data_IF_979763553661
#
_entry.id   IF_979763553661
#
_cell.length_a   1.000
_cell.length_b   1.000
_cell.length_c   1.000
_cell.angle_alpha   90.00
_cell.angle_beta   90.00
_cell.angle_gamma   90.00
#
_symmetry.space_group_name_H-M   'P 1'
#
loop_
_entity.id
_entity.type
_entity.pdbx_description
1 polymer ?
#
# COMPACT_ATOMS: atom_id res chain seq x y z
N UNK A 1 20.53 19.87 -17.47
CA UNK A 1 19.62 18.65 -17.34
C UNK A 1 18.93 19.54 -16.37
N UNK A 2 17.26 19.53 -16.47
CA UNK A 2 16.47 19.81 -15.90
C UNK A 2 16.22 19.17 -14.40
N UNK A 3 16.32 19.53 -13.33
CA UNK A 3 16.63 18.63 -12.54
C UNK A 3 15.00 18.24 -11.86
N UNK A 4 14.64 17.00 -12.24
CA UNK A 4 13.66 16.65 -11.76
C UNK A 4 13.75 16.28 -10.08
N UNK A 5 12.68 16.96 -9.18
CA UNK A 5 12.75 16.87 -8.05
C UNK A 5 12.87 15.53 -7.28
N UNK A 6 13.46 15.51 -6.58
CA UNK A 6 13.57 14.08 -5.70
C UNK A 6 12.24 13.41 -5.47
N UNK A 7 11.36 12.56 -6.24
CA UNK A 7 10.16 11.50 -6.06
C UNK A 7 10.55 10.48 -5.35
N UNK A 8 9.52 9.88 -4.36
CA UNK A 8 9.55 8.40 -3.95
C UNK A 8 7.84 8.21 -4.82
N UNK A 9 8.46 6.26 -4.64
CA UNK A 9 7.52 5.82 -4.83
C UNK A 9 7.15 5.02 -3.31
N UNK A 10 5.47 5.06 -3.43
CA UNK A 10 5.07 4.55 -2.03
C UNK A 10 3.95 3.79 -2.40
N UNK A 11 4.13 2.31 -2.02
CA UNK A 11 3.61 1.33 -1.77
C UNK A 11 2.52 1.17 -0.27
N UNK A 12 1.82 2.01 -0.36
CA UNK A 12 0.27 1.92 0.52
C UNK A 12 -0.85 1.20 0.58
N UNK A 13 0.03 0.01 1.19
CA UNK A 13 -0.62 -1.60 1.68
C UNK A 13 -1.41 -1.49 2.72
N UNK A 14 -2.45 -2.28 2.87
CA UNK A 14 -3.47 -2.91 3.71
C UNK A 14 -3.24 -2.74 5.22
N UNK A 15 -2.00 -4.02 4.67
CA UNK A 15 -1.46 -4.30 6.19
C UNK A 15 -0.43 -3.99 6.24
N UNK A 16 0.90 -3.67 5.65
CA UNK A 16 1.53 -3.08 5.39
C UNK A 16 2.32 -2.07 4.32
N UNK A 17 2.82 -0.99 4.73
CA UNK A 17 3.29 -0.20 3.50
C UNK A 17 4.49 0.04 3.38
N UNK A 18 5.70 -0.14 2.22
CA UNK A 18 6.96 0.31 1.54
C UNK A 18 6.73 1.40 1.25
N UNK A 19 8.33 2.29 1.33
CA UNK A 19 8.73 3.18 0.41
C UNK A 19 10.19 3.29 -0.25
N UNK A 20 10.63 3.19 -1.33
CA UNK A 20 11.61 3.38 -2.51
C UNK A 20 11.57 4.67 -3.31
N UNK A 21 13.32 4.58 -3.43
CA UNK A 21 13.32 5.98 -3.89
C UNK A 21 14.45 5.55 -5.01
N UNK A 22 14.50 5.73 -6.28
CA UNK A 22 15.00 5.94 -7.60
C UNK A 22 16.38 7.03 -7.08
N UNK A 23 17.75 6.45 -7.46
CA UNK A 23 18.75 7.13 -7.12
C UNK A 23 19.61 6.49 -7.86
N UNK A 24 20.63 6.56 -7.97
CA UNK A 24 22.19 6.39 -9.21
C UNK A 24 21.33 4.87 -9.76
N UNK A 25 20.41 5.46 -10.62
CA UNK A 25 20.16 4.20 -11.68
C UNK A 25 19.91 3.10 -11.04
N UNK A 26 19.12 2.81 -9.97
CA UNK A 26 18.54 1.75 -9.22
C UNK A 26 17.71 2.30 -8.35
N UNK A 27 16.56 1.23 -7.88
CA UNK A 27 15.68 1.28 -7.00
C UNK A 27 16.46 1.15 -5.70
N UNK A 28 15.92 1.57 -4.59
CA UNK A 28 16.23 1.85 -3.38
C UNK A 28 15.53 1.12 -2.67
N UNK A 29 14.91 0.20 -1.75
CA UNK A 29 13.79 0.44 -0.73
C UNK A 29 13.99 0.63 0.97
N UNK A 30 14.14 1.28 1.05
CA UNK A 30 14.23 2.39 2.47
C UNK A 30 13.62 1.52 3.79
N UNK A 31 14.48 1.22 4.27
CA UNK A 31 14.48 0.05 5.75
C UNK A 31 13.59 1.55 6.42
N UNK A 32 12.88 1.25 7.37
CA UNK A 32 12.08 2.07 8.79
C UNK A 32 13.40 1.91 10.10
N UNK A 33 13.07 2.91 10.86
CA UNK A 33 13.99 3.04 12.05
C UNK A 33 13.96 2.00 13.30
N UNK A 34 13.33 0.81 12.52
CA UNK A 34 13.47 -0.02 13.13
C UNK A 34 14.41 -1.65 11.63
N UNK A 35 14.76 -1.09 10.82
CA UNK A 35 15.63 -1.71 9.88
C UNK A 35 14.56 -2.78 9.12
N UNK A 36 13.02 -2.34 9.36
CA UNK A 36 12.08 -3.46 8.37
C UNK A 36 12.01 -2.38 7.53
N UNK A 37 11.94 -3.60 6.07
CA UNK A 37 11.82 -2.91 4.28
C UNK A 37 10.09 -2.45 4.59
N UNK A 38 9.49 -2.90 5.12
CA UNK A 38 8.17 -2.57 5.36
C UNK A 38 7.45 -2.08 6.34
N UNK A 39 6.18 -1.49 6.66
CA UNK A 39 6.08 -0.85 7.74
C UNK A 39 4.42 -0.96 7.94
N UNK A 40 4.20 -1.68 9.04
CA UNK A 40 2.19 -1.97 9.59
C UNK A 40 2.17 -0.45 8.90
N UNK A 41 0.23 -0.58 8.13
CA UNK A 41 -0.51 0.16 8.00
C UNK A 41 -1.30 0.90 9.27
N UNK A 42 -0.39 1.22 10.51
CA UNK A 42 -1.30 0.48 11.94
C UNK A 42 -1.04 2.09 12.21
N UNK A 43 -2.23 2.60 13.26
CA UNK A 43 -2.37 4.36 13.63
C UNK A 43 -2.73 3.73 14.93
N UNK A 44 -2.26 4.06 16.38
CA UNK A 44 -2.50 3.89 17.75
C UNK A 44 -2.89 5.03 18.03
N UNK A 45 -3.94 5.98 19.33
CA UNK A 45 -4.16 6.34 19.63
C UNK A 45 -4.36 6.52 20.76
N UNK A 46 -3.23 7.22 21.87
CA UNK A 46 -2.73 7.50 23.62
C UNK A 46 -3.71 8.26 23.95
N UNK A 47 -3.17 8.55 25.15
CA UNK A 47 -3.52 9.61 26.20
C UNK A 47 -2.56 10.63 26.00
N UNK A 48 -1.36 10.32 25.36
CA UNK A 48 -0.57 11.42 25.12
C UNK A 48 -0.24 11.85 24.04
N UNK A 49 0.02 10.49 23.53
CA UNK A 49 0.38 10.54 21.86
C UNK A 49 -0.06 9.57 20.83
N UNK A 50 0.39 9.75 19.63
CA UNK A 50 -0.26 8.80 18.58
C UNK A 50 0.97 8.26 18.09
N UNK A 51 1.01 7.04 17.99
CA UNK A 51 1.80 5.60 17.29
C UNK A 51 1.55 5.40 15.92
N UNK A 52 2.41 5.33 15.15
CA UNK A 52 2.36 5.02 13.28
C UNK A 52 3.48 3.67 12.96
N UNK A 53 2.80 2.64 12.54
CA UNK A 53 4.02 1.47 11.98
C UNK A 53 3.95 0.39 13.06
N UNK A 54 5.08 0.12 13.22
CA UNK A 54 5.61 -1.15 14.41
C UNK A 54 4.82 -0.61 15.72
N UNK A 55 5.24 0.96 16.33
CA UNK A 55 5.29 1.08 17.55
C UNK A 55 3.33 0.89 17.80
N UNK A 56 2.61 1.19 16.89
CA UNK A 56 1.03 1.53 16.73
C UNK A 56 0.57 -0.25 16.90
N UNK A 57 1.14 -1.15 15.93
CA UNK A 57 1.23 -2.50 15.81
C UNK A 57 1.38 -2.95 16.85
N UNK A 58 2.78 -3.00 17.79
CA UNK A 58 3.23 -3.24 19.25
C UNK A 58 1.91 -3.31 20.54
N UNK A 59 1.08 -2.41 20.06
CA UNK A 59 -0.17 -1.88 21.15
C UNK A 59 -1.08 -2.36 20.76
N UNK A 60 -1.37 -2.75 19.55
CA UNK A 60 -3.00 -3.58 19.29
C UNK A 60 -3.61 -4.88 20.28
N UNK A 61 -2.71 -5.27 21.41
CA UNK A 61 -3.32 -6.02 22.00
C UNK A 61 -3.79 -5.61 23.57
N UNK A 62 -3.34 -4.12 23.88
CA UNK A 62 -3.14 -3.57 24.64
C UNK A 62 -4.45 -2.30 24.35
N UNK A 63 -4.26 -1.74 23.94
CA UNK A 63 -5.10 -0.58 23.37
C UNK A 63 -5.69 -1.43 21.72
N UNK A 64 -6.55 -2.20 21.99
CA UNK A 64 -7.46 -2.64 20.86
C UNK A 64 -8.50 -1.87 19.93
N UNK A 65 -8.85 -0.53 20.63
CA UNK A 65 -10.27 0.19 20.15
C UNK A 65 -9.67 1.10 19.64
N UNK A 66 -8.51 1.81 19.86
CA UNK A 66 -7.76 2.52 19.42
C UNK A 66 -6.64 2.44 18.70
N UNK A 67 -6.53 1.51 18.67
CA UNK A 67 -5.17 1.00 17.59
C UNK A 67 -5.91 0.46 16.07
N UNK A 68 -5.76 1.39 15.01
CA UNK A 68 -6.33 1.12 14.02
C UNK A 68 -6.00 0.35 12.87
N UNK A 69 -6.15 -0.22 12.39
CA UNK A 69 -5.86 -1.02 10.85
C UNK A 69 -6.76 -1.07 9.82
N UNK A 70 -6.25 -1.38 8.53
CA UNK A 70 -6.80 -1.89 7.52
C UNK A 70 -7.74 -0.81 7.17
N UNK A 71 -7.26 0.53 6.98
CA UNK A 71 -8.32 1.72 6.66
C UNK A 71 -8.41 1.94 5.27
N UNK A 72 -7.15 1.50 4.72
CA UNK A 72 -7.43 1.16 2.46
C UNK A 72 -8.74 0.29 2.72
N UNK A 73 -9.78 -0.53 3.40
CA UNK A 73 -10.68 -1.41 3.23
C UNK A 73 -11.63 -0.56 2.96
N UNK A 74 -11.92 0.91 3.79
CA UNK A 74 -12.52 1.77 3.89
C UNK A 74 -12.56 2.94 2.84
N UNK A 75 -11.30 3.30 2.97
CA UNK A 75 -11.14 4.51 1.82
C UNK A 75 -12.30 4.76 0.26
N UNK A 76 -12.51 5.65 0.11
CA UNK A 76 -13.34 5.89 -0.58
C UNK A 76 -14.88 4.82 -1.28
N UNK A 77 -15.10 4.40 0.00
CA UNK A 77 -16.26 3.68 0.07
C UNK A 77 -17.36 4.46 1.21
N UNK A 78 -18.56 4.01 0.91
CA UNK A 78 -19.49 4.48 1.58
C UNK A 78 -19.87 3.59 3.07
N UNK A 79 -20.47 4.47 4.11
CA UNK A 79 -20.41 3.63 5.54
C UNK A 79 -21.78 2.12 4.97
N UNK A 80 -22.47 2.53 4.37
CA UNK A 80 -23.66 1.08 3.97
C UNK A 80 -23.01 0.20 3.33
N UNK A 81 -22.07 0.29 2.52
CA UNK A 81 -21.48 -0.28 1.64
C UNK A 81 -21.65 -2.15 2.31
N UNK A 82 -21.81 -2.85 1.72
CA UNK A 82 -22.05 -4.40 2.37
C UNK A 82 -20.47 -4.95 2.65
N UNK A 83 -19.61 -4.62 2.02
CA UNK A 83 -18.21 -4.84 2.42
C UNK A 83 -17.84 -4.04 3.33
N UNK A 84 -18.13 -3.00 3.90
CA UNK A 84 -17.51 -2.03 5.00
C UNK A 84 -18.71 -2.32 6.40
N UNK A 85 -20.34 -2.78 6.42
CA UNK A 85 -20.66 -3.52 7.08
C UNK A 85 -20.44 -4.87 7.56
N UNK A 86 -19.72 -5.62 6.97
CA UNK A 86 -19.26 -7.21 6.73
C UNK A 86 -17.93 -6.91 7.78
N UNK A 87 -17.11 -6.39 6.94
CA UNK A 87 -15.58 -5.67 7.68
C UNK A 87 -15.54 -5.24 9.32
N UNK A 88 -16.87 -4.30 9.66
CA UNK A 88 -16.98 -3.47 11.10
C UNK A 88 -16.89 -4.53 12.05
N UNK A 89 -17.62 -5.87 11.50
CA UNK A 89 -17.81 -7.12 12.65
C UNK A 89 -16.89 -7.84 12.88
N UNK A 90 -15.67 -7.24 12.36
CA UNK A 90 -14.29 -8.47 12.44
C UNK A 90 -13.13 -7.16 13.28
N UNK A 91 -13.54 -5.88 13.41
CA UNK A 91 -12.73 -4.80 13.87
C UNK A 91 -12.91 -4.34 15.53
N UNK A 92 -11.97 -4.35 16.53
CA UNK A 92 -12.27 -4.32 17.64
C UNK A 92 -12.53 -2.83 17.88
N UNK A 93 -12.17 -1.98 16.47
CA UNK A 93 -12.86 -0.54 16.86
C UNK A 93 -14.18 0.23 16.39
N UNK A 94 -14.81 1.24 16.85
CA UNK A 94 -16.12 1.51 16.04
C UNK A 94 -15.83 2.71 15.03
N UNK A 95 -17.02 1.90 13.70
CA UNK A 95 -16.75 2.68 13.03
C UNK A 95 -18.08 3.52 12.83
N UNK A 96 -18.51 4.52 12.87
CA UNK A 96 -19.49 5.44 12.24
C UNK A 96 -19.76 5.89 11.09
N UNK A 97 -21.15 6.14 9.56
CA UNK A 97 -21.68 6.87 9.02
C UNK A 97 -21.50 8.35 9.23
N UNK A 98 -21.21 9.38 8.71
CA UNK A 98 -21.50 10.92 8.71
C UNK A 98 -22.82 11.25 8.29
N UNK A 99 -23.24 12.55 8.11
CA UNK A 99 -23.81 12.77 7.56
C UNK A 99 -24.32 12.39 5.89
N UNK A 100 -22.81 12.31 5.22
CA UNK A 100 -22.41 12.21 3.56
C UNK A 100 -22.49 10.49 3.09
N UNK A 101 -23.22 9.40 4.62
CA UNK A 101 -22.87 8.07 4.65
C UNK A 101 -21.42 7.81 4.15
N UNK A 102 -20.10 8.99 4.83
CA UNK A 102 -18.77 8.21 4.83
C UNK A 102 -18.07 7.73 6.44
N UNK A 103 -17.75 6.57 5.94
CA UNK A 103 -17.31 5.69 7.36
C UNK A 103 -16.18 6.96 8.06
N UNK A 104 -16.28 6.72 9.52
CA UNK A 104 -15.48 7.57 10.17
C UNK A 104 -15.23 6.57 11.31
N UNK A 105 -13.75 6.79 11.38
CA UNK A 105 -12.94 5.91 12.90
C UNK A 105 -13.57 6.77 14.00
N UNK A 106 -14.48 5.88 14.96
CA UNK A 106 -13.81 6.97 16.31
C UNK A 106 -12.99 6.08 16.66
N UNK A 107 -12.09 7.07 17.42
CA UNK A 107 -11.26 7.07 18.81
C UNK A 107 -11.12 7.94 20.00
N UNK A 108 -10.48 7.30 20.87
CA UNK A 108 -10.08 8.42 21.75
C UNK A 108 -8.76 8.77 21.88
N UNK A 109 -8.48 9.66 21.87
CA UNK A 109 -7.52 10.40 21.69
C UNK A 109 -7.33 11.90 22.66
N UNK A 110 -6.41 11.81 23.44
CA UNK A 110 -5.99 12.82 24.81
C UNK A 110 -7.35 12.96 25.83
N UNK A 111 -7.68 12.00 25.99
CA UNK A 111 -9.13 11.86 26.82
C UNK A 111 -10.40 12.14 25.64
N UNK A 112 -10.55 12.60 24.36
CA UNK A 112 -11.31 13.16 23.72
C UNK A 112 -11.91 12.18 22.96
N UNK A 113 -12.89 11.88 22.60
CA UNK A 113 -13.35 10.91 21.38
C UNK A 113 -13.01 12.01 20.09
N UNK A 114 -12.32 11.45 19.30
CA UNK A 114 -12.18 11.81 17.91
C UNK A 114 -12.79 10.95 17.09
N UNK A 115 -13.46 11.73 15.56
CA UNK A 115 -13.43 10.92 14.37
C UNK A 115 -12.28 11.19 13.28
N UNK A 116 -11.94 10.10 12.40
CA UNK A 116 -11.30 10.40 11.53
C UNK A 116 -11.55 9.20 10.53
N UNK A 117 -11.56 9.93 9.46
CA UNK A 117 -11.83 9.60 7.73
C UNK A 117 -10.61 8.59 7.93
N UNK A 118 -11.38 7.37 6.54
CA UNK A 118 -9.42 6.50 6.28
C UNK A 118 -9.02 7.58 5.75
N UNK A 119 -8.93 8.44 5.14
CA UNK A 119 -8.13 9.18 4.24
C UNK A 119 -6.72 9.70 5.31
N UNK A 120 -7.38 10.19 6.48
CA UNK A 120 -7.01 11.11 7.35
C UNK A 120 -5.55 10.23 7.96
N UNK A 121 -6.42 8.76 8.79
CA UNK A 121 -5.50 7.83 8.95
C UNK A 121 -4.15 6.75 7.89
N UNK A 122 -4.75 7.18 6.39
CA UNK A 122 -4.28 6.91 5.76
C UNK A 122 -2.89 7.48 5.39
N UNK A 123 -3.23 8.79 5.75
CA UNK A 123 -2.81 9.99 5.57
C UNK A 123 -1.16 10.08 6.72
N UNK A 124 -1.39 9.51 8.09
CA UNK A 124 -0.70 9.70 9.04
C UNK A 124 0.02 8.46 8.72
N UNK A 125 0.18 7.24 7.84
CA UNK A 125 1.01 6.14 7.11
C UNK A 125 1.76 6.69 6.04
N UNK A 126 1.22 7.69 5.26
CA UNK A 126 2.17 8.31 4.05
C UNK A 126 3.22 9.38 4.42
N UNK A 127 2.48 9.96 5.80
CA UNK A 127 3.78 10.90 6.60
C UNK A 127 4.30 9.90 7.01
N UNK A 128 4.15 8.88 8.30
CA UNK A 128 5.79 8.23 8.44
C UNK A 128 6.44 7.41 6.89
N UNK A 129 5.72 7.13 6.04
CA UNK A 129 6.41 6.72 4.85
C UNK A 129 7.65 7.75 4.14
N UNK A 130 6.73 9.07 4.16
CA UNK A 130 7.49 10.52 3.99
C UNK A 130 8.97 10.40 5.01
N UNK A 131 8.56 10.31 6.29
CA UNK A 131 9.54 10.69 6.85
C UNK A 131 10.60 9.83 7.07
N UNK A 132 10.35 8.65 6.92
CA UNK A 132 11.73 7.49 6.47
C UNK A 132 12.21 7.51 5.40
N UNK A 133 11.80 7.99 4.21
CA UNK A 133 12.45 8.13 3.38
C UNK A 133 13.35 10.11 3.33
N UNK A 134 12.81 10.75 3.73
CA UNK A 134 13.70 11.75 4.28
C UNK A 134 14.36 11.67 5.23
N UNK A 135 14.33 11.06 6.26
CA UNK A 135 15.22 10.62 6.64
C UNK A 135 17.01 9.30 6.00
N UNK A 136 16.25 9.16 5.30
CA UNK A 136 17.38 8.05 4.56
C UNK A 136 18.17 9.05 3.38
N UNK A 137 17.54 10.16 2.91
CA UNK A 137 17.88 10.44 1.58
C UNK A 137 18.37 12.13 2.24
N UNK A 138 18.27 12.31 3.69
CA UNK A 138 18.72 13.69 4.42
C UNK A 138 17.90 14.93 3.69
N UNK A 139 16.96 15.08 2.99
CA UNK A 139 16.19 16.09 2.06
C UNK A 139 14.72 16.36 2.39
N UNK A 140 14.59 16.97 2.58
CA UNK A 140 12.82 17.36 2.54
C UNK A 140 11.93 16.66 1.22
N UNK A 141 10.85 15.69 0.98
CA UNK A 141 10.11 15.25 -0.11
C UNK A 141 8.65 15.57 0.08
N UNK A 142 9.00 15.67 -1.08
CA UNK A 142 7.10 16.65 -1.57
C UNK A 142 6.54 15.88 -3.12
N UNK A 143 7.71 15.01 -3.70
CA UNK A 143 6.69 14.64 -4.99
C UNK A 143 6.73 13.13 -4.84
N UNK A 144 5.64 11.97 -4.73
CA UNK A 144 5.38 11.03 -4.33
C UNK A 144 4.57 10.48 -6.05
N UNK A 145 4.37 8.94 -5.76
CA UNK A 145 3.89 8.21 -6.49
C UNK A 145 3.22 7.24 -5.80
N UNK A 146 2.23 6.56 -5.46
CA UNK A 146 1.17 6.22 -4.60
C UNK A 146 0.64 5.10 -5.40
N UNK A 147 0.80 3.76 -4.69
CA UNK A 147 -0.01 2.41 -5.30
C UNK A 147 -1.38 2.63 -4.85
N UNK A 148 -2.23 1.89 -5.95
CA UNK A 148 -3.58 1.13 -5.35
C UNK A 148 -3.65 0.24 -6.38
N UNK A 149 -4.85 -0.79 -5.32
CA UNK A 149 -5.11 -2.22 -6.17
C UNK A 149 -6.03 -1.76 -7.99
N UNK A 150 -5.51 -2.88 -8.49
CA UNK A 150 -6.13 -2.78 -9.72
C UNK A 150 -7.48 -2.29 -9.95
N UNK A 151 -8.60 -3.05 -8.95
CA UNK A 151 -9.99 -3.22 -8.74
C UNK A 151 -10.24 -1.96 -7.84
N UNK A 152 -9.61 -0.60 -7.78
CA UNK A 152 -9.82 0.32 -7.06
C UNK A 152 -10.71 1.28 -8.24
N UNK A 153 -12.22 1.81 -7.79
CA UNK A 153 -12.70 2.36 -9.18
C UNK A 153 -11.92 4.06 -8.51
N UNK A 154 -12.77 5.02 -9.17
CA UNK A 154 -12.43 6.79 -9.24
C UNK A 154 -12.42 7.30 -7.88
N UNK A 155 -13.63 6.83 -6.94
CA UNK A 155 -13.40 7.50 -5.28
C UNK A 155 -12.44 7.19 -4.63
N UNK A 156 -11.96 5.60 -4.84
CA UNK A 156 -10.67 5.14 -4.07
C UNK A 156 -9.71 5.42 -4.19
N UNK A 157 -9.44 6.03 -5.95
CA UNK A 157 -8.31 6.06 -6.19
C UNK A 157 -8.21 7.97 -5.80
N UNK A 158 -9.67 8.52 -6.03
CA UNK A 158 -9.15 10.34 -5.42
C UNK A 158 -8.89 9.95 -3.92
N UNK A 159 -9.83 9.38 -3.09
CA UNK A 159 -9.28 9.51 -1.75
C UNK A 159 -7.94 9.21 -1.31
N UNK A 160 -7.44 7.54 -2.09
CA UNK A 160 -5.91 8.14 -1.93
C UNK A 160 -5.18 9.06 -2.03
N UNK A 161 -5.16 9.20 -3.40
CA UNK A 161 -4.85 10.84 -3.69
C UNK A 161 -4.77 11.81 -2.61
N UNK A 162 -6.26 12.14 -1.85
CA UNK A 162 -6.85 13.06 -1.03
C UNK A 162 -5.34 13.07 -0.13
N UNK A 163 -5.21 11.96 0.35
CA UNK A 163 -4.61 11.21 1.71
C UNK A 163 -3.10 11.75 1.60
N UNK A 164 -2.78 11.38 0.72
CA UNK A 164 -1.17 12.09 0.00
C UNK A 164 -0.98 13.57 0.36
N UNK A 165 -2.08 14.53 -0.15
CA UNK A 165 -2.15 15.89 -0.18
C UNK A 165 -2.20 16.30 1.44
N UNK A 166 -2.99 15.34 1.95
CA UNK A 166 -3.33 15.58 3.65
C UNK A 166 -1.96 15.19 4.24
N UNK A 167 -1.05 14.67 3.73
CA UNK A 167 0.20 14.24 4.08
C UNK A 167 0.82 15.18 3.57
N UNK A 168 1.00 15.86 3.10
CA UNK A 168 1.66 17.07 2.35
C UNK A 168 2.79 16.67 1.16
N UNK A 169 1.93 15.82 0.54
CA UNK A 169 2.99 15.03 -0.62
C UNK A 169 2.42 15.70 -2.02
N UNK A 170 3.17 16.05 -2.58
CA UNK A 170 2.21 16.25 -4.42
C UNK A 170 2.52 15.26 -5.27
N UNK A 171 1.22 14.22 -5.13
CA UNK A 171 1.32 13.00 -5.45
C UNK A 171 0.72 13.17 -7.17
N UNK A 172 2.03 12.79 -7.89
CA UNK A 172 2.22 12.99 -9.34
C UNK A 172 1.37 11.84 -10.39
N UNK A 173 0.71 10.95 -9.57
CA UNK A 173 0.29 9.93 -10.33
C UNK A 173 0.10 8.54 -9.18
N UNK A 174 -1.41 8.03 -9.49
CA UNK A 174 -1.92 7.33 -8.82
C UNK A 174 -1.28 6.15 -9.50
N UNK A 175 -0.30 5.11 -9.34
CA UNK A 175 -0.37 3.91 -10.28
C UNK A 175 -0.94 2.30 -9.53
N UNK A 176 -0.81 2.02 -10.69
CA UNK A 176 -1.90 0.36 -10.53
C UNK A 176 -1.23 -0.34 -9.59
N UNK A 177 -1.08 -1.50 -8.95
CA UNK A 177 0.17 -2.23 -7.85
C UNK A 177 0.72 -3.54 -8.94
N UNK A 178 -0.23 -3.94 -9.88
CA UNK A 178 0.42 -4.89 -10.97
C UNK A 178 1.02 -3.90 -12.23
N UNK A 179 0.63 -2.60 -12.29
CA UNK A 179 1.55 -1.97 -13.57
C UNK A 179 2.51 -1.54 -12.52
N UNK A 180 2.77 -1.12 -11.64
CA UNK A 180 4.30 -1.16 -10.41
C UNK A 180 5.50 -1.97 -10.74
N UNK A 181 4.63 -3.21 -10.54
CA UNK A 181 5.23 -4.56 -10.22
C UNK A 181 5.67 -5.05 -11.59
N UNK A 182 4.76 -4.52 -12.85
CA UNK A 182 5.15 -5.39 -13.64
C UNK A 182 6.85 -3.95 -14.57
N UNK A 183 7.03 -2.79 -14.02
CA UNK A 183 7.49 -2.08 -14.33
C UNK A 183 9.06 -2.19 -13.51
N UNK A 184 8.84 -2.32 -12.48
CA UNK A 184 10.12 -2.97 -11.66
C UNK A 184 10.50 -4.19 -12.35
N UNK A 185 9.95 -5.09 -12.79
CA UNK A 185 10.38 -6.38 -13.13
C UNK A 185 11.06 -6.40 -14.55
N UNK A 186 10.30 -5.25 -15.27
CA UNK A 186 11.13 -4.81 -16.87
C UNK A 186 12.40 -4.21 -16.88
N UNK A 187 12.50 -3.42 -15.57
CA UNK A 187 13.35 -2.95 -15.40
C UNK A 187 15.29 -3.68 -14.79
N UNK A 188 14.29 -4.71 -13.53
CA UNK A 188 15.45 -5.36 -13.22
C UNK A 188 16.14 -6.14 -14.06
N UNK A 189 15.29 -6.63 -15.07
CA UNK A 189 15.51 -7.88 -16.35
C UNK A 189 16.15 -7.06 -17.45
N UNK A 190 16.70 -5.72 -17.61
CA UNK A 190 16.66 -4.91 -18.68
C UNK A 190 16.64 -4.90 -19.91
N UNK A 191 14.98 -5.45 -19.80
CA UNK A 191 14.54 -6.03 -21.11
C UNK A 191 14.10 -4.55 -21.43
N UNK A 192 14.88 -3.30 -21.57
CA UNK A 192 14.52 -2.33 -22.23
C UNK A 192 15.63 -2.01 -23.70
N UNK A 193 16.52 -3.05 -24.01
CA UNK A 193 16.76 -3.46 -25.18
C UNK A 193 15.77 -3.52 -26.11
N UNK A 194 16.07 -2.70 -27.30
CA UNK A 194 14.94 -2.86 -28.68
C UNK A 194 14.88 -4.18 -29.27
N UNK A 195 15.54 -5.29 -29.16
CA UNK A 195 15.12 -6.64 -30.00
C UNK A 195 14.43 -7.52 -28.72
N UNK A 196 14.11 -7.55 -27.64
CA UNK A 196 13.00 -7.84 -27.22
C UNK A 196 11.56 -7.87 -27.63
N UNK A 197 11.49 -8.93 -28.35
CA UNK A 197 9.54 -8.97 -28.54
C UNK A 197 8.65 -9.07 -27.66
N UNK A 198 7.59 -8.57 -28.13
CA UNK A 198 6.41 -9.01 -26.86
C UNK A 198 6.29 -10.36 -25.69
N UNK A 199 6.82 -9.34 -24.54
CA UNK A 199 6.76 -10.51 -23.63
C UNK A 199 5.27 -10.52 -23.05
N UNK A 200 4.89 -11.59 -22.70
CA UNK A 200 3.87 -11.84 -21.63
C UNK A 200 4.58 -11.95 -20.29
N UNK A 201 4.04 -10.87 -19.50
CA UNK A 201 4.13 -10.66 -17.87
C UNK A 201 2.84 -10.81 -17.54
N UNK A 202 2.82 -12.23 -15.90
CA UNK A 202 1.69 -12.27 -15.46
C UNK A 202 2.23 -11.93 -13.98
N UNK A 203 1.24 -11.00 -13.34
CA UNK A 203 1.80 -10.55 -11.89
C UNK A 203 0.88 -11.06 -11.06
N UNK A 204 1.16 -11.75 -9.95
CA UNK A 204 0.48 -12.50 -9.40
C UNK A 204 0.45 -11.81 -8.00
N UNK A 205 -0.68 -11.41 -7.27
CA UNK A 205 -0.37 -10.29 -6.21
C UNK A 205 -0.80 -11.67 -5.20
N UNK A 206 -0.59 -11.71 -3.94
CA UNK A 206 -1.04 -12.56 -3.21
C UNK A 206 -2.07 -12.43 -1.68
N UNK A 207 -2.43 -11.25 -2.00
CA UNK A 207 -3.28 -10.54 -1.33
C UNK A 207 -4.71 -11.25 -0.74
N UNK A 208 -4.74 -11.83 -2.27
CA UNK A 208 -6.01 -12.72 -2.29
C UNK A 208 -5.63 -14.29 -2.80
N UNK A 209 -6.69 -14.70 -1.60
CA UNK A 209 -7.02 -16.60 -1.86
C UNK A 209 -6.03 -17.07 -2.50
N UNK A 210 -5.12 -18.34 -2.00
CA UNK A 210 -4.68 -19.05 -2.68
C UNK A 210 -5.05 -20.04 -3.88
N UNK A 211 -6.69 -19.82 -3.63
CA UNK A 211 -7.49 -20.82 -4.47
C UNK A 211 -7.31 -20.36 -6.01
N UNK A 212 -7.24 -18.86 -6.32
CA UNK A 212 -7.48 -18.64 -7.30
C UNK A 212 -5.89 -18.70 -8.51
N UNK A 213 -4.79 -19.23 -7.56
CA UNK A 213 -3.96 -19.73 -8.26
C UNK A 213 -4.13 -20.86 -9.03
N UNK A 214 -4.40 -21.67 -8.62
CA UNK A 214 -4.36 -22.95 -9.67
C UNK A 214 -5.69 -23.44 -10.65
N UNK A 215 -6.45 -22.09 -10.31
CA UNK A 215 -7.70 -21.91 -11.45
C UNK A 215 -6.89 -21.41 -12.40
N UNK A 216 -6.20 -20.43 -12.11
CA UNK A 216 -5.50 -19.18 -13.08
C UNK A 216 -4.35 -19.98 -13.77
N UNK A 217 -3.96 -20.99 -13.15
CA UNK A 217 -2.70 -21.49 -13.80
C UNK A 217 -2.87 -22.26 -15.19
N UNK A 218 -4.33 -23.27 -14.81
CA UNK A 218 -5.33 -23.88 -15.67
C UNK A 218 -5.93 -23.17 -16.58
N UNK A 219 -6.19 -21.96 -16.16
CA UNK A 219 -7.03 -21.25 -17.31
C UNK A 219 -5.66 -20.71 -18.48
N UNK A 220 -4.54 -20.40 -18.29
CA UNK A 220 -3.84 -19.79 -18.90
C UNK A 220 -3.08 -20.95 -19.59
N UNK A 221 -3.12 -22.20 -19.47
CA UNK A 221 -3.04 -23.48 -20.20
C UNK A 221 -3.70 -23.95 -21.54
N UNK A 222 -5.29 -23.75 -20.52
CA UNK A 222 -6.24 -23.59 -21.83
C UNK A 222 -6.62 -22.91 -22.64
N UNK A 223 -6.19 -21.09 -22.58
CA UNK A 223 -6.77 -19.88 -23.54
C UNK A 223 -5.31 -20.24 -24.42
N UNK A 224 -3.92 -20.08 -23.89
CA UNK A 224 -2.52 -20.07 -24.62
C UNK A 224 -2.10 -21.20 -25.05
N UNK A 225 -2.54 -22.58 -24.69
CA UNK A 225 -1.61 -23.82 -24.62
C UNK A 225 -0.44 -23.83 -24.28
N UNK A 226 0.16 -22.62 -23.17
CA UNK A 226 1.45 -22.88 -22.81
C UNK A 226 1.24 -23.09 -21.37
N UNK A 227 2.18 -23.83 -20.94
CA UNK A 227 2.34 -24.55 -19.65
C UNK A 227 3.78 -24.28 -18.70
N UNK A 228 2.61 -23.17 -18.13
CA UNK A 228 3.43 -22.83 -17.12
C UNK A 228 3.93 -23.25 -15.88
N UNK A 229 3.35 -24.58 -15.33
CA UNK A 229 3.99 -26.02 -15.00
C UNK A 229 5.66 -25.89 -14.71
N UNK A 230 6.25 -25.90 -16.04
CA UNK A 230 7.45 -26.18 -16.66
C UNK A 230 8.33 -24.66 -16.20
N UNK A 231 7.81 -23.49 -15.89
CA UNK A 231 8.45 -22.43 -15.91
C UNK A 231 8.89 -21.91 -14.44
N UNK A 232 8.26 -23.08 -13.49
CA UNK A 232 7.88 -23.06 -12.07
C UNK A 232 9.38 -23.13 -11.08
N UNK A 233 10.14 -23.88 -11.08
CA UNK A 233 11.71 -24.35 -10.52
C UNK A 233 12.23 -22.97 -10.80
N UNK A 234 12.50 -22.54 -11.72
CA UNK A 234 13.86 -21.02 -11.88
C UNK A 234 13.47 -20.18 -11.79
N UNK A 235 11.36 -19.72 -12.47
CA UNK A 235 11.12 -18.15 -12.38
C UNK A 235 10.77 -18.04 -11.09
N UNK A 236 9.74 -18.99 -10.27
CA UNK A 236 9.56 -18.82 -8.82
C UNK A 236 10.95 -18.56 -7.83
N UNK A 237 11.68 -18.43 -8.20
CA UNK A 237 12.99 -17.75 -7.32
C UNK A 237 12.16 -15.90 -7.54
N UNK A 238 11.60 -15.58 -8.29
CA UNK A 238 11.83 -14.09 -8.62
C UNK A 238 10.88 -13.50 -7.66
N UNK A 239 9.54 -14.49 -7.77
CA UNK A 239 8.28 -13.94 -7.30
C UNK A 239 8.17 -13.89 -5.85
N UNK A 240 8.88 -15.73 -5.31
CA UNK A 240 9.70 -15.40 -3.78
C UNK A 240 10.16 -14.12 -3.65
N UNK A 241 11.12 -13.34 -3.84
CA UNK A 241 11.66 -12.71 -3.54
C UNK A 241 10.96 -11.09 -3.24
N UNK A 242 9.68 -11.40 -3.85
CA UNK A 242 8.77 -9.87 -3.73
C UNK A 242 7.74 -10.23 -2.13
N UNK A 243 7.89 -11.48 -1.99
CA UNK A 243 6.44 -11.20 -1.10
C UNK A 243 7.43 -12.19 0.38
N UNK A 244 8.97 -12.03 0.13
CA UNK A 244 9.70 -12.41 1.60
C UNK A 244 11.11 -10.99 2.22
N UNK A 245 10.48 -9.79 1.65
CA UNK A 245 11.18 -8.60 1.71
C UNK A 245 9.98 -7.60 2.47
#
# INVERSE_FOLDING_TARGET
MAGYGLAVGIDLGTTYSCVGVWQQYRVEIIGNDQGNRTTPSCVAFTDTERFIGDAARNQAALNPQNTIFDAKRLIGRKFTDSTVQSDMKLWPFKVNGDMANKPMIVVNYKGVAKLFSPEELSSMVLIKMKEIAENYVGKKIKDAVVTVPAHFNDSQRQATKDAGTIAGLNVLRILVEPTAAAVAYGLDQKLTNSLAGEKIVLIFDLDFDNRMVNHFVEEIKLKHKKDMLRLTEQKMSCLRKISRQ
#
